data_IF_214367081851
#
_entry.id   IF_214367081851
#
_cell.length_a   1.000
_cell.length_b   1.000
_cell.length_c   1.000
_cell.angle_alpha   90.00
_cell.angle_beta   90.00
_cell.angle_gamma   90.00
#
_symmetry.space_group_name_H-M   'P 1'
#
loop_
_entity.id
_entity.type
_entity.pdbx_description
1 polymer ?
#
# COMPACT_ATOMS: atom_id res chain seq x y z
N UNK A 1 -13.89 -10.95 4.97
CA UNK A 1 -14.35 -12.01 5.88
C UNK A 1 -13.58 -12.91 5.27
N UNK A 2 -14.18 -13.29 4.19
CA UNK A 2 -12.92 -14.49 3.24
C UNK A 2 -11.94 -15.12 3.16
N UNK A 3 -11.22 -13.76 3.13
CA UNK A 3 -9.80 -13.99 3.68
C UNK A 3 -9.46 -14.32 5.07
N UNK A 4 -9.82 -13.61 6.01
CA UNK A 4 -10.02 -14.12 7.41
C UNK A 4 -10.49 -15.79 7.84
N UNK A 5 -11.59 -16.60 6.83
CA UNK A 5 -11.61 -17.42 7.02
C UNK A 5 -10.45 -18.91 6.66
N UNK A 6 -9.98 -18.32 5.55
CA UNK A 6 -8.64 -18.62 4.59
C UNK A 6 -7.27 -18.53 5.94
N UNK A 7 -6.79 -17.44 6.65
CA UNK A 7 -6.26 -17.30 7.46
C UNK A 7 -6.31 -18.81 8.39
N UNK A 8 -7.67 -18.25 8.76
CA UNK A 8 -7.92 -19.47 9.79
C UNK A 8 -7.73 -20.59 9.48
N UNK A 9 -7.73 -21.26 8.30
CA UNK A 9 -7.64 -22.42 8.28
C UNK A 9 -5.73 -22.91 8.24
N UNK A 10 -4.85 -21.53 7.53
CA UNK A 10 -3.92 -22.31 7.23
C UNK A 10 -2.99 -21.73 8.83
N UNK A 11 -3.61 -21.24 9.55
CA UNK A 11 -3.14 -20.66 11.38
C UNK A 11 -3.67 -22.55 11.54
N UNK A 12 -4.65 -23.19 11.74
CA UNK A 12 -4.76 -23.90 12.61
C UNK A 12 -4.01 -25.29 11.36
N UNK A 13 -3.63 -25.45 10.28
CA UNK A 13 -3.08 -26.50 9.68
C UNK A 13 -1.24 -26.56 10.02
N UNK A 14 -0.97 -25.04 10.06
CA UNK A 14 0.79 -25.18 9.61
C UNK A 14 0.98 -24.07 10.92
N UNK A 15 0.31 -23.17 11.71
CA UNK A 15 1.13 -22.70 12.51
C UNK A 15 1.54 -23.53 14.04
N UNK A 16 1.24 -24.68 13.89
CA UNK A 16 2.04 -25.35 14.66
C UNK A 16 3.91 -25.26 14.41
N UNK A 17 3.98 -25.14 12.99
CA UNK A 17 5.78 -25.08 12.85
C UNK A 17 5.55 -23.92 12.15
N UNK A 18 4.82 -23.06 11.53
CA UNK A 18 5.29 -21.68 11.11
C UNK A 18 5.03 -20.36 12.22
N UNK A 19 6.01 -19.78 12.23
CA UNK A 19 6.25 -18.60 13.19
C UNK A 19 5.75 -17.50 12.95
N UNK A 20 6.41 -17.30 11.43
CA UNK A 20 6.09 -16.28 10.35
C UNK A 20 5.52 -16.15 9.61
N UNK A 21 4.01 -15.14 9.55
CA UNK A 21 3.08 -14.80 9.23
C UNK A 21 3.26 -13.59 8.17
N UNK A 22 3.07 -13.56 6.71
CA UNK A 22 2.81 -12.65 5.90
C UNK A 22 1.50 -12.73 5.63
N UNK A 23 0.94 -11.58 5.62
CA UNK A 23 -0.57 -11.73 5.34
C UNK A 23 -0.82 -11.08 3.69
N UNK A 24 -0.24 -10.38 3.50
CA UNK A 24 0.03 -9.90 1.62
C UNK A 24 1.17 -9.63 1.41
N UNK A 25 1.70 -9.99 0.10
CA UNK A 25 2.82 -9.03 -0.31
C UNK A 25 2.31 -8.53 -1.35
N UNK A 26 3.14 -6.92 -0.96
CA UNK A 26 3.00 -5.94 -1.61
C UNK A 26 2.17 -5.34 -2.24
N UNK A 27 1.02 -5.09 -1.37
CA UNK A 27 -0.10 -4.53 -1.21
C UNK A 27 -0.48 -3.02 -2.29
N UNK A 28 0.80 -2.52 -2.00
CA UNK A 28 0.79 -1.14 -2.78
C UNK A 28 1.19 -1.16 -4.57
N UNK A 29 2.12 -2.35 -4.53
CA UNK A 29 1.77 -2.75 -5.89
C UNK A 29 1.05 -3.26 -6.66
N UNK A 30 0.59 -4.55 -5.82
CA UNK A 30 -0.78 -5.13 -6.34
C UNK A 30 -2.07 -4.15 -7.10
N UNK A 31 -1.95 -3.31 -5.80
CA UNK A 31 -3.26 -2.16 -6.08
C UNK A 31 -2.78 -1.25 -7.96
N UNK A 32 -1.26 -1.17 -7.52
CA UNK A 32 -1.33 0.12 -8.61
C UNK A 32 -1.04 -0.89 -9.88
N UNK A 33 -0.52 -1.89 -9.99
CA UNK A 33 -0.33 -2.63 -11.31
C UNK A 33 -2.04 -3.33 -11.80
N UNK A 34 -2.53 -3.57 -10.95
CA UNK A 34 -3.62 -4.60 -11.13
C UNK A 34 -5.01 -3.76 -11.23
N UNK A 35 -4.95 -2.43 -10.67
CA UNK A 35 -6.31 -1.58 -10.56
C UNK A 35 -5.65 -0.08 -10.92
N UNK A 36 -4.78 0.19 -11.14
CA UNK A 36 -4.17 1.38 -11.93
C UNK A 36 -4.29 1.42 -13.55
N UNK A 37 -2.26 0.94 -13.66
CA UNK A 37 -1.88 0.24 -14.86
C UNK A 37 -2.63 -0.73 -15.64
N UNK A 38 -3.33 -1.58 -14.70
CA UNK A 38 -4.32 -2.82 -15.73
C UNK A 38 -3.30 -3.97 -16.01
N UNK A 39 -1.90 -3.86 -15.91
CA UNK A 39 -0.85 -4.97 -16.28
C UNK A 39 -0.88 -6.06 -15.70
N UNK A 40 -1.55 -6.39 -14.29
CA UNK A 40 -1.86 -7.37 -13.74
C UNK A 40 -3.07 -8.03 -13.30
N UNK A 41 -3.48 -9.19 -13.04
CA UNK A 41 -4.82 -9.04 -12.89
C UNK A 41 -5.27 -8.14 -11.57
N UNK A 42 -6.66 -8.00 -11.31
CA UNK A 42 -7.47 -8.41 -12.78
C UNK A 42 -7.90 -7.40 -13.75
N UNK A 43 -6.85 -6.61 -14.42
CA UNK A 43 -6.52 -6.19 -15.53
C UNK A 43 -7.72 -4.32 -15.72
N UNK A 44 -7.56 -3.78 -14.58
CA UNK A 44 -8.27 -2.57 -14.33
C UNK A 44 -7.96 -1.54 -14.50
N UNK A 45 -8.61 -0.30 -15.21
CA UNK A 45 -7.78 1.02 -15.33
C UNK A 45 -8.60 1.50 -16.77
N UNK A 46 -8.37 2.71 -15.82
CA UNK A 46 -9.41 4.06 -17.06
C UNK A 46 -9.03 4.09 -18.30
N UNK A 47 -7.46 3.90 -18.52
CA UNK A 47 -7.51 4.01 -19.99
C UNK A 47 -5.68 3.57 -20.27
N UNK A 48 -5.47 3.54 -19.19
CA UNK A 48 -3.65 3.09 -19.90
C UNK A 48 -3.38 1.97 -21.03
N UNK A 49 -3.86 1.20 -20.56
CA UNK A 49 -4.00 0.05 -21.54
C UNK A 49 -4.96 -0.57 -22.04
N UNK A 50 -6.29 0.15 -22.28
CA UNK A 50 -6.84 -0.32 -23.09
C UNK A 50 -7.84 -1.33 -22.39
N UNK A 51 -8.28 -1.32 -20.77
CA UNK A 51 -8.82 -1.83 -19.63
C UNK A 51 -10.22 -2.07 -20.21
N UNK A 52 -11.33 -3.44 -20.53
CA UNK A 52 -12.15 -3.21 -20.45
C UNK A 52 -13.10 -2.53 -19.60
N UNK A 53 -12.65 -2.52 -18.40
CA UNK A 53 -13.22 -1.49 -17.24
C UNK A 53 -12.68 -1.40 -16.01
N UNK A 54 -12.47 -0.37 -15.00
CA UNK A 54 -12.19 0.44 -14.45
C UNK A 54 -11.96 1.55 -13.44
N UNK A 55 -11.72 2.17 -12.38
CA UNK A 55 -11.32 2.94 -12.63
C UNK A 55 -9.77 3.76 -11.66
N UNK A 56 -8.89 4.01 -12.91
CA UNK A 56 -7.45 4.30 -12.11
C UNK A 56 -7.22 5.28 -10.97
N UNK A 57 -8.54 6.38 -10.52
CA UNK A 57 -8.57 6.99 -10.17
C UNK A 57 -8.96 7.14 -8.50
N UNK A 58 -9.75 5.65 -8.83
CA UNK A 58 -10.38 5.59 -6.99
C UNK A 58 -9.90 4.02 -6.63
N UNK A 59 -10.04 3.33 -7.75
CA UNK A 59 -9.48 2.07 -7.65
C UNK A 59 -8.58 1.27 -6.58
N UNK A 60 -7.19 1.81 -6.84
CA UNK A 60 -6.18 1.78 -5.87
C UNK A 60 -6.39 1.55 -4.59
N UNK A 61 -7.23 2.92 -4.49
CA UNK A 61 -7.25 3.54 -3.22
C UNK A 61 -7.92 2.51 -2.00
N UNK A 62 -9.44 2.21 -3.07
CA UNK A 62 -10.44 1.01 -2.33
C UNK A 62 -9.67 -0.23 -2.14
N UNK A 63 -8.39 -0.82 -3.05
CA UNK A 63 -7.73 -1.79 -3.28
C UNK A 63 -6.90 -2.09 -1.73
N UNK A 64 -6.34 -0.79 -1.68
CA UNK A 64 -5.32 -0.83 -0.56
C UNK A 64 -6.18 -1.13 0.88
N UNK A 65 -7.35 0.07 0.45
CA UNK A 65 -7.91 0.08 1.90
C UNK A 65 -8.70 -0.93 2.25
N UNK A 66 -9.45 -2.05 1.35
CA UNK A 66 -9.69 -3.18 1.54
C UNK A 66 -8.84 -4.14 2.33
N UNK A 67 -7.98 -4.02 1.32
CA UNK A 67 -6.38 -4.66 2.05
C UNK A 67 -6.02 -4.60 3.22
N UNK A 68 -5.82 -3.37 4.00
CA UNK A 68 -5.48 -3.13 5.52
C UNK A 68 -6.88 -3.91 6.49
N UNK A 69 -7.75 -3.61 6.07
CA UNK A 69 -8.76 -4.28 6.67
C UNK A 69 -8.90 -5.64 6.50
N UNK A 70 -8.32 -6.04 5.83
CA UNK A 70 -8.10 -7.52 5.78
C UNK A 70 -7.16 -8.05 6.53
N UNK A 71 -6.05 -7.65 6.56
CA UNK A 71 -4.99 -7.48 6.72
C UNK A 71 -4.72 -7.49 9.19
N UNK A 72 -5.73 -6.14 8.96
CA UNK A 72 -6.16 -6.38 10.55
C UNK A 72 -7.30 -7.19 11.46
N UNK A 73 -8.31 -7.58 10.17
CA UNK A 73 -9.04 -9.06 10.73
C UNK A 73 -8.06 -10.11 10.67
N UNK A 74 -6.91 -10.21 10.42
CA UNK A 74 -7.02 -11.90 9.90
C UNK A 74 -5.71 -11.49 11.60
N UNK A 75 -4.91 -10.49 11.48
CA UNK A 75 -3.80 -10.08 13.01
C UNK A 75 -4.82 -10.48 14.40
N UNK A 76 -5.96 -9.97 14.18
CA UNK A 76 -6.41 -10.24 14.86
C UNK A 76 -7.25 -11.03 15.26
N UNK A 77 -7.68 -11.98 14.38
CA UNK A 77 -7.84 -13.54 14.70
C UNK A 77 -6.57 -14.03 15.03
N UNK A 78 -5.43 -13.69 14.09
CA UNK A 78 -4.33 -14.47 15.24
C UNK A 78 -3.97 -14.42 16.45
N UNK A 79 -3.62 -13.23 17.13
CA UNK A 79 -3.74 -12.46 18.43
C UNK A 79 -4.78 -13.44 19.45
N UNK A 80 -6.20 -13.28 18.70
CA UNK A 80 -6.98 -13.89 19.79
C UNK A 80 -7.19 -15.32 20.06
N UNK A 81 -6.81 -16.19 18.60
CA UNK A 81 -6.82 -17.47 18.56
C UNK A 81 -5.58 -18.27 18.49
N UNK A 82 -4.72 -17.69 18.63
CA UNK A 82 -3.63 -18.83 17.79
C UNK A 82 -2.20 -18.13 18.78
N UNK A 83 -2.30 -17.17 19.07
CA UNK A 83 -1.10 -16.55 19.57
C UNK A 83 -0.20 -16.91 20.97
N UNK A 84 -1.49 -17.15 21.67
CA UNK A 84 -0.67 -17.91 23.27
C UNK A 84 -0.41 -19.11 23.15
N UNK A 85 -0.58 -19.87 22.00
CA UNK A 85 -0.20 -21.27 21.62
C UNK A 85 0.79 -21.33 20.73
N UNK A 86 0.89 -20.44 19.66
CA UNK A 86 1.98 -21.34 18.53
C UNK A 86 2.99 -19.92 18.63
N UNK A 87 2.90 -18.86 19.43
CA UNK A 87 3.47 -17.51 19.47
C UNK A 87 4.63 -17.42 18.34
N UNK A 88 3.79 -17.15 17.02
CA UNK A 88 4.41 -16.66 16.00
C UNK A 88 4.10 -14.72 15.90
N UNK A 89 4.48 -14.34 14.75
CA UNK A 89 4.34 -12.81 14.67
C UNK A 89 3.87 -13.04 13.14
N UNK A 90 2.87 -11.78 13.23
CA UNK A 90 2.00 -11.72 11.90
C UNK A 90 2.21 -10.25 11.39
N UNK A 91 2.91 -9.83 9.95
CA UNK A 91 2.82 -8.78 9.13
C UNK A 91 2.69 -8.84 7.67
N UNK A 92 3.13 -7.93 7.56
CA UNK A 92 2.73 -7.60 5.80
C UNK A 92 4.38 -7.37 4.52
N UNK A 93 4.13 -7.37 3.80
CA UNK A 93 5.34 -7.28 2.76
C UNK A 93 4.93 -6.17 2.31
N UNK A 94 5.46 -4.86 2.09
CA UNK A 94 5.56 -3.57 1.35
C UNK A 94 6.87 -3.27 -0.07
N UNK A 95 5.82 -3.43 -0.76
CA UNK A 95 6.96 -3.09 -2.30
C UNK A 95 7.42 -1.64 -1.83
N UNK A 96 9.35 -1.41 -2.18
CA UNK A 96 10.07 -0.29 -1.91
C UNK A 96 11.12 0.10 -2.71
N UNK A 97 10.91 0.96 -3.28
CA UNK A 97 11.99 1.47 -3.59
C UNK A 97 13.20 2.20 -3.24
N UNK A 98 14.44 2.12 -3.32
CA UNK A 98 15.40 3.17 -2.76
C UNK A 98 15.28 4.73 -3.40
N UNK A 99 14.73 5.81 -2.61
CA UNK A 99 14.19 7.15 -2.78
C UNK A 99 14.78 8.10 -2.82
N UNK A 100 15.75 8.70 -4.17
CA UNK A 100 16.65 9.48 -3.91
C UNK A 100 15.80 10.94 -4.97
N UNK A 101 16.38 12.34 -4.22
CA UNK A 101 16.25 13.13 -5.22
C UNK A 101 16.56 13.08 -6.71
N UNK A 102 16.33 13.31 -7.22
CA UNK A 102 16.85 13.97 -8.75
C UNK A 102 17.90 14.64 -8.61
N UNK A 103 17.62 15.63 -8.50
CA UNK A 103 18.69 16.95 -8.05
C UNK A 103 18.36 17.17 -6.53
N UNK A 104 19.69 18.17 -6.17
CA UNK A 104 19.63 18.77 -5.13
C UNK A 104 18.76 20.56 -4.39
N UNK A 105 17.95 20.30 -5.24
CA UNK A 105 16.96 21.38 -4.61
C UNK A 105 15.88 21.02 -3.73
N UNK A 106 15.19 21.96 -3.10
CA UNK A 106 14.41 21.70 -1.85
C UNK A 106 13.20 21.27 -2.41
N UNK A 107 12.31 21.46 -3.74
CA UNK A 107 11.56 20.61 -4.51
C UNK A 107 11.81 18.73 -4.46
N UNK A 108 12.82 18.76 -5.41
CA UNK A 108 12.86 17.45 -5.59
C UNK A 108 13.10 16.47 -4.34
N UNK A 109 13.55 17.23 -3.09
CA UNK A 109 13.80 16.95 -1.73
C UNK A 109 12.19 16.38 -0.69
N UNK A 110 11.49 17.66 -1.14
CA UNK A 110 10.55 17.53 -0.61
C UNK A 110 9.18 16.53 -1.68
N UNK A 111 9.53 16.35 -2.47
CA UNK A 111 8.66 15.55 -3.79
C UNK A 111 9.34 14.14 -3.29
N UNK A 112 10.39 14.04 -3.34
CA UNK A 112 10.71 12.59 -2.45
C UNK A 112 10.25 11.64 -1.32
N UNK A 113 10.39 12.88 0.12
CA UNK A 113 9.37 12.35 0.78
C UNK A 113 7.99 12.13 0.76
N UNK A 114 7.17 12.81 -0.33
CA UNK A 114 5.79 12.85 -0.88
C UNK A 114 5.65 11.64 -1.86
N UNK A 115 6.96 11.08 -2.62
CA UNK A 115 6.80 9.82 -2.94
C UNK A 115 6.78 8.85 -1.84
N UNK A 116 7.49 8.81 -1.08
CA UNK A 116 7.80 7.71 -0.10
C UNK A 116 6.35 7.50 0.51
N UNK A 117 5.34 9.01 0.93
CA UNK A 117 4.47 9.02 2.00
C UNK A 117 3.17 7.97 0.91
N UNK A 118 3.15 8.30 -0.47
CA UNK A 118 2.12 7.84 -1.33
C UNK A 118 2.54 6.13 -1.83
N UNK A 119 3.80 5.87 -1.17
CA UNK A 119 4.23 4.41 -1.73
C UNK A 119 4.20 3.06 -0.88
N UNK A 120 4.90 3.79 0.49
CA UNK A 120 5.47 3.17 1.64
C UNK A 120 4.77 3.76 2.45
N UNK A 121 4.68 5.01 3.03
CA UNK A 121 3.41 5.42 4.27
C UNK A 121 2.00 5.44 4.16
N UNK A 122 1.53 4.87 2.68
CA UNK A 122 0.42 4.31 2.21
C UNK A 122 0.37 3.26 2.82
N UNK A 123 1.08 2.09 3.03
CA UNK A 123 0.60 1.30 3.65
C UNK A 123 1.06 1.09 5.08
N UNK A 124 2.74 1.89 5.47
CA UNK A 124 2.77 1.71 6.78
C UNK A 124 2.17 2.91 7.86
N UNK A 125 1.34 3.69 7.24
CA UNK A 125 1.00 4.48 8.14
C UNK A 125 0.22 4.16 8.99
N UNK A 126 -0.91 3.18 8.03
CA UNK A 126 -2.24 3.05 8.84
C UNK A 126 -2.14 2.08 9.80
N UNK A 127 -0.99 1.28 9.90
CA UNK A 127 -0.31 0.33 10.15
C UNK A 127 0.45 0.68 11.74
N UNK A 128 0.82 2.32 11.54
CA UNK A 128 1.27 2.57 12.94
C UNK A 128 0.62 3.98 13.64
N UNK A 129 -0.17 4.51 13.01
CA UNK A 129 -0.79 5.53 13.21
C UNK A 129 -2.97 5.46 13.81
N UNK A 130 -3.18 4.46 12.41
CA UNK A 130 -4.26 4.10 12.21
C UNK A 130 -5.06 4.88 11.18
N UNK A 131 -3.87 5.54 10.19
CA UNK A 131 -4.52 6.78 9.55
C UNK A 131 -3.77 7.00 8.31
N UNK A 132 -3.97 7.32 7.07
CA UNK A 132 -3.13 7.52 6.01
C UNK A 132 -2.07 9.03 6.41
N UNK A 133 -1.35 8.96 5.35
CA UNK A 133 -0.43 10.02 5.06
C UNK A 133 -1.32 11.47 5.03
N UNK A 134 -1.02 12.81 5.63
CA UNK A 134 -1.96 13.72 5.64
C UNK A 134 -1.78 14.42 4.10
N UNK A 135 -0.42 13.89 3.60
CA UNK A 135 -0.22 14.64 1.98
C UNK A 135 -1.21 13.74 1.22
N UNK A 136 -1.27 12.77 0.96
CA UNK A 136 -2.06 11.64 0.62
C UNK A 136 -3.74 12.38 0.57
N UNK A 137 -4.22 12.49 1.82
CA UNK A 137 -5.66 12.75 2.34
C UNK A 137 -5.72 14.49 1.54
N UNK A 138 -4.67 15.10 1.72
CA UNK A 138 -4.42 16.45 0.93
C UNK A 138 -4.87 16.61 -0.40
N UNK A 139 -4.05 15.24 -1.35
CA UNK A 139 -4.06 15.46 -2.73
C UNK A 139 -4.93 14.37 -3.22
N UNK A 140 -5.36 13.48 -2.57
CA UNK A 140 -6.15 12.59 -3.34
C UNK A 140 -7.23 13.08 -3.17
N UNK A 141 -8.09 13.84 -1.74
CA UNK A 141 -9.01 14.16 -1.19
C UNK A 141 -10.05 12.83 -1.11
N UNK A 142 -11.44 13.23 -1.81
CA UNK A 142 -12.59 12.22 -1.31
C UNK A 142 -12.46 10.91 -1.92
N UNK A 143 -11.65 10.72 -2.93
CA UNK A 143 -11.24 9.21 -3.67
C UNK A 143 -10.74 8.26 -2.64
N UNK A 144 -9.62 8.74 -1.37
CA UNK A 144 -9.26 8.38 -0.06
C UNK A 144 -9.91 7.89 0.46
N UNK A 145 -10.86 6.35 0.72
CA UNK A 145 -11.96 5.52 1.57
C UNK A 145 -11.34 6.46 3.10
N UNK A 146 -11.74 7.00 3.67
CA UNK A 146 -11.53 7.35 5.15
C UNK A 146 -11.73 6.00 6.43
N UNK A 147 -11.05 6.17 7.05
CA UNK A 147 -11.52 4.83 8.06
C UNK A 147 -12.06 5.30 9.12
N UNK A 148 -13.06 4.35 9.74
CA UNK A 148 -13.68 4.89 10.72
C UNK A 148 -13.38 4.52 11.81
N UNK A 149 -13.64 5.27 13.35
CA UNK A 149 -12.79 5.31 14.47
C UNK A 149 -13.08 3.68 14.89
N UNK A 150 -13.30 2.90 14.46
CA UNK A 150 -13.87 1.28 14.94
C UNK A 150 -12.28 1.21 13.77
N UNK A 151 -12.26 1.41 12.56
CA UNK A 151 -11.16 0.50 11.86
C UNK A 151 -10.22 1.16 12.16
N UNK A 152 -9.98 2.54 12.05
CA UNK A 152 -8.61 3.04 12.72
C UNK A 152 -7.80 2.25 13.49
N UNK A 153 -8.86 1.82 15.05
CA UNK A 153 -8.92 1.06 16.20
C UNK A 153 -8.00 -0.32 15.23
N UNK A 154 -8.50 -0.67 14.47
CA UNK A 154 -8.51 -2.26 14.64
C UNK A 154 -7.46 -1.86 13.30
N UNK A 155 -6.77 -1.57 12.38
CA UNK A 155 -5.82 -1.52 11.55
C UNK A 155 -4.45 -0.71 12.16
N UNK A 156 -4.31 0.18 13.38
CA UNK A 156 -3.13 0.57 13.93
C UNK A 156 -2.40 -0.82 15.00
N UNK A 157 -1.96 -1.08 14.75
CA UNK A 157 -1.17 -1.80 15.36
C UNK A 157 -1.28 -3.23 15.05
N UNK A 158 -1.81 -3.24 13.93
CA UNK A 158 -1.75 -4.81 13.35
C UNK A 158 -1.01 -5.38 13.23
N UNK A 159 -0.06 -4.93 12.57
CA UNK A 159 1.35 -5.62 11.93
C UNK A 159 2.62 -5.85 13.12
N UNK A 160 2.84 -7.09 13.42
CA UNK A 160 4.34 -7.49 14.32
C UNK A 160 5.21 -6.52 13.75
N UNK A 161 5.51 -7.01 12.64
CA UNK A 161 6.82 -6.37 11.91
C UNK A 161 6.31 -6.02 10.54
N UNK A 162 6.71 -5.35 9.77
CA UNK A 162 7.27 -4.99 8.47
C UNK A 162 7.97 -5.85 7.25
N UNK A 163 7.64 -6.20 6.51
CA UNK A 163 8.89 -6.30 5.59
C UNK A 163 9.14 -5.79 4.26
N UNK A 164 10.23 -5.40 4.09
CA UNK A 164 10.36 -4.49 3.18
C UNK A 164 11.04 -5.16 1.95
N UNK A 165 10.40 -5.42 0.43
CA UNK A 165 10.50 -5.90 -0.81
C UNK A 165 11.22 -4.80 -1.65
N UNK A 166 12.49 -4.87 -1.80
CA UNK A 166 13.07 -3.92 -2.28
C UNK A 166 14.16 -4.38 -3.76
N UNK A 167 14.37 -3.84 -4.51
CA UNK A 167 15.06 -3.95 -5.77
C UNK A 167 16.28 -3.23 -6.45
N UNK A 168 15.77 -2.06 -6.74
CA UNK A 168 16.22 -0.86 -6.98
C UNK A 168 16.53 0.83 -5.93
N UNK A 169 17.14 1.44 -6.44
CA UNK A 169 16.75 2.89 -6.30
C UNK A 169 15.85 3.86 -7.94
N UNK A 170 15.09 4.50 -7.49
CA UNK A 170 14.88 5.65 -7.93
C UNK A 170 14.97 7.06 -8.01
N UNK A 171 14.72 7.92 -8.58
CA UNK A 171 15.42 9.41 -8.42
C UNK A 171 13.83 9.77 -8.72
N UNK A 172 13.38 10.82 -7.94
CA UNK A 172 12.14 11.86 -7.43
C UNK A 172 12.35 12.90 -8.00
N UNK A 173 11.58 13.82 -8.91
CA UNK A 173 11.45 14.98 -9.53
C UNK A 173 10.03 15.78 -9.25
N UNK A 174 9.78 16.74 -8.58
CA UNK A 174 8.75 17.38 -8.32
C UNK A 174 8.10 17.81 -9.44
N UNK A 175 6.56 17.47 -9.43
CA UNK A 175 5.46 17.89 -10.51
C UNK A 175 4.18 18.67 -10.22
N UNK A 176 4.25 19.50 -9.47
CA UNK A 176 2.99 19.41 -8.67
C UNK A 176 2.47 20.18 -10.42
N UNK A 177 2.47 20.03 -11.64
CA UNK A 177 1.44 19.88 -12.37
C UNK A 177 0.56 19.10 -12.80
N UNK A 178 0.96 18.05 -12.55
CA UNK A 178 -0.14 16.59 -12.49
C UNK A 178 -1.10 16.70 -11.50
N UNK A 179 -1.03 17.88 -10.68
CA UNK A 179 -2.44 17.96 -9.41
C UNK A 179 -3.18 18.76 -10.39
N UNK A 180 -3.15 19.39 -11.43
CA UNK A 180 -4.19 20.38 -12.02
C UNK A 180 -4.75 19.19 -13.34
N UNK A 181 -4.59 18.30 -13.16
CA UNK A 181 -5.22 16.76 -14.39
C UNK A 181 -6.51 16.80 -13.56
N UNK A 182 -7.45 17.47 -14.83
CA UNK A 182 -9.20 17.25 -14.58
C UNK A 182 -9.57 14.90 -13.73
N UNK A 183 -8.26 14.30 -14.66
CA UNK A 183 -8.38 13.22 -14.36
C UNK A 183 -6.73 13.05 -13.27
N UNK A 184 -7.07 12.18 -12.31
CA UNK A 184 -5.98 11.79 -11.87
C UNK A 184 -5.70 10.09 -11.54
N UNK A 185 -4.71 9.35 -11.94
CA UNK A 185 -4.86 8.14 -10.99
C UNK A 185 -3.54 8.72 -9.98
N UNK A 186 -3.42 7.13 -9.34
CA UNK A 186 -2.21 7.37 -8.29
C UNK A 186 -1.12 8.13 -8.43
N UNK A 187 -0.38 7.81 -9.30
CA UNK A 187 0.54 8.54 -10.18
C UNK A 187 0.50 10.28 -10.29
N UNK A 188 -0.35 10.56 -10.79
CA UNK A 188 -0.64 11.86 -10.59
C UNK A 188 -0.93 12.83 -9.10
N UNK A 189 -1.08 11.50 -8.41
CA UNK A 189 -2.13 12.71 -6.99
C UNK A 189 -0.24 12.20 -6.50
N UNK A 190 0.60 11.81 -6.51
CA UNK A 190 2.04 12.10 -5.72
C UNK A 190 2.53 13.13 -6.20
N UNK A 191 2.28 14.23 -7.00
CA UNK A 191 2.92 15.17 -7.65
C UNK A 191 4.10 14.82 -8.05
N UNK A 192 4.90 14.01 -8.90
CA UNK A 192 5.96 13.75 -8.77
C UNK A 192 6.54 13.08 -10.12
N UNK A 193 7.59 12.57 -10.97
CA UNK A 193 8.20 12.52 -11.80
C UNK A 193 9.40 10.87 -11.09
N UNK A 194 9.16 10.35 -11.70
CA UNK A 194 10.41 8.87 -10.87
C UNK A 194 10.96 8.59 -12.46
N UNK A 195 12.39 8.47 -12.18
CA UNK A 195 13.43 8.23 -13.17
C UNK A 195 14.24 7.17 -12.64
N UNK A 196 14.30 5.56 -13.22
CA UNK A 196 14.84 4.32 -13.05
C UNK A 196 16.38 4.40 -13.84
N UNK A 197 17.08 4.52 -13.08
CA UNK A 197 18.59 4.26 -13.74
C UNK A 197 18.70 2.48 -13.57
N UNK A 198 18.66 2.44 -15.03
CA UNK A 198 19.12 0.48 -15.10
C UNK A 198 20.23 1.14 -15.41
N UNK A 199 21.64 0.81 -14.69
CA UNK A 199 22.81 0.81 -15.01
C UNK A 199 23.20 -0.37 -16.58
N UNK A 200 23.04 0.25 -17.54
CA UNK A 200 23.60 -0.63 -18.88
C UNK A 200 24.94 -0.73 -18.64
#
# INVERSE_FOLDING_TARGET
KDFTAYADVCFRQFGDRVSYWTTVNEPNAFANLGYDYGIAPPQRCSSINHCSRGNSSTEPYITVHHVLLAHASVARLYRKKYQDKQRGYIGVNIFAFGLLPLTNSTEDAIATQRYYDFLIGWMANPLVYGDYPKIMKQNVGSRLPAFSDRESKQVKGSADFLGVINYYIVYVKDNPSSLNKKLRDWNADSATEIFCTFST
#
